data_IF_027795385473
#
_entry.id   IF_027795385473
#
_cell.length_a   1.000
_cell.length_b   1.000
_cell.length_c   1.000
_cell.angle_alpha   90.00
_cell.angle_beta   90.00
_cell.angle_gamma   90.00
#
_symmetry.space_group_name_H-M   'P 1'
#
loop_
_entity.id
_entity.type
_entity.pdbx_description
1 polymer ?
#
# COMPACT_ATOMS: atom_id res chain seq x y z
N UNK A 1 2.65 -1.38 -9.88
CA UNK A 1 2.08 -0.89 -8.96
C UNK A 1 0.76 -1.14 -9.36
N UNK A 2 -0.38 -1.43 -8.42
CA UNK A 2 -1.49 -1.69 -8.93
C UNK A 2 -1.99 -0.09 -8.31
N UNK A 3 -1.49 0.61 -7.18
CA UNK A 3 -2.12 1.99 -6.94
C UNK A 3 -1.10 3.04 -7.42
N UNK A 4 -1.94 3.92 -8.43
CA UNK A 4 -1.45 4.69 -9.04
C UNK A 4 -0.78 6.19 -8.05
N UNK A 5 0.85 6.27 -8.80
CA UNK A 5 1.48 7.78 -8.36
C UNK A 5 0.68 8.56 -8.22
N UNK A 6 -0.42 9.02 -9.57
CA UNK A 6 -1.06 10.10 -9.31
C UNK A 6 -2.05 10.21 -8.40
N UNK A 7 -2.73 8.87 -8.20
CA UNK A 7 -3.82 8.57 -7.40
C UNK A 7 -3.09 9.33 -6.05
N UNK A 8 -1.84 8.54 -6.02
CA UNK A 8 -2.13 8.61 -4.17
C UNK A 8 -1.20 10.50 -3.82
N UNK A 9 -0.89 11.18 -4.91
CA UNK A 9 -0.46 12.82 -4.84
C UNK A 9 -1.87 13.47 -4.46
N UNK A 10 -3.08 12.75 -5.43
CA UNK A 10 -4.33 13.34 -5.23
C UNK A 10 -4.40 13.71 -3.63
N UNK A 11 -4.34 12.01 -3.31
CA UNK A 11 -4.70 11.17 -1.73
C UNK A 11 -4.29 12.81 -0.96
N UNK A 12 -2.87 13.16 -0.92
CA UNK A 12 -2.08 13.75 -0.21
C UNK A 12 -1.83 14.73 -0.47
N UNK A 13 -2.53 15.70 -1.52
CA UNK A 13 -2.67 17.05 -1.56
C UNK A 13 -1.69 17.24 -2.30
N UNK A 14 -0.66 16.22 -2.85
CA UNK A 14 0.88 17.06 -3.39
C UNK A 14 0.62 17.02 -4.66
N UNK A 15 0.94 18.28 -5.09
CA UNK A 15 1.19 19.18 -6.53
C UNK A 15 2.72 18.88 -6.78
N UNK A 16 3.67 19.07 -6.32
CA UNK A 16 5.04 18.92 -6.92
C UNK A 16 5.61 17.81 -7.52
N UNK A 17 6.41 17.51 -7.69
CA UNK A 17 6.94 16.36 -8.57
C UNK A 17 8.81 16.03 -7.68
N UNK A 18 9.01 16.78 -6.41
CA UNK A 18 10.33 16.28 -5.83
C UNK A 18 10.40 15.18 -5.03
N UNK A 19 9.30 14.44 -4.48
CA UNK A 19 8.85 13.70 -4.22
C UNK A 19 8.42 12.08 -4.69
N UNK A 20 8.55 12.59 -6.02
CA UNK A 20 7.92 11.14 -6.53
C UNK A 20 8.22 10.04 -6.48
N UNK A 21 9.95 9.96 -6.42
CA UNK A 21 10.58 9.03 -6.09
C UNK A 21 10.45 8.08 -4.56
N UNK A 22 10.14 8.78 -3.99
CA UNK A 22 10.43 8.46 -2.47
C UNK A 22 8.65 8.16 -2.13
N UNK A 23 7.54 8.66 -2.64
CA UNK A 23 6.60 8.04 -2.53
C UNK A 23 6.49 6.98 -3.74
N UNK A 24 6.74 6.53 -4.82
CA UNK A 24 7.23 5.31 -5.21
C UNK A 24 7.63 4.07 -4.48
N UNK A 25 8.17 4.42 -3.96
CA UNK A 25 8.72 3.30 -2.70
C UNK A 25 7.78 3.38 -1.78
N UNK A 26 7.44 4.31 -1.26
CA UNK A 26 6.35 3.62 -0.21
C UNK A 26 5.11 3.19 -0.63
N UNK A 27 5.08 3.30 -1.66
CA UNK A 27 3.66 2.21 -2.50
C UNK A 27 4.03 1.27 -2.54
N UNK A 28 5.31 0.82 -3.45
CA UNK A 28 6.26 -0.59 -3.12
C UNK A 28 6.10 -1.02 -1.76
N UNK A 29 6.57 -0.71 -0.59
CA UNK A 29 6.25 -0.97 0.39
C UNK A 29 5.18 -1.38 1.08
N UNK A 30 4.65 -0.43 0.64
CA UNK A 30 3.00 -0.97 1.42
C UNK A 30 1.99 -1.96 0.49
N UNK A 31 2.77 -2.09 -0.83
CA UNK A 31 1.77 -3.58 -1.42
C UNK A 31 2.41 -4.58 -0.60
N UNK A 32 3.87 -4.50 -0.83
CA UNK A 32 4.03 -5.70 -0.27
C UNK A 32 4.03 -5.98 1.46
N UNK A 33 3.76 -5.01 1.92
CA UNK A 33 3.33 -5.10 3.55
C UNK A 33 2.07 -6.10 3.15
N UNK A 34 0.88 -5.62 2.46
CA UNK A 34 -0.23 -6.35 1.91
C UNK A 34 -0.02 -7.55 1.79
N UNK A 35 0.79 -8.20 0.79
CA UNK A 35 1.00 -9.38 0.27
C UNK A 35 1.47 -10.04 1.89
N UNK A 36 2.60 -9.98 2.80
CA UNK A 36 2.91 -10.40 3.61
C UNK A 36 1.40 -10.56 4.74
N UNK A 37 0.86 -10.11 4.52
CA UNK A 37 -0.33 -9.96 5.84
C UNK A 37 -1.62 -10.77 4.88
N UNK A 38 -1.70 -11.19 3.72
CA UNK A 38 -2.74 -12.05 3.34
C UNK A 38 -2.09 -13.22 2.94
N UNK A 39 -0.41 -13.33 2.97
CA UNK A 39 -0.01 -14.72 2.38
C UNK A 39 -0.07 -14.84 1.07
N UNK A 40 -0.11 -14.04 0.11
CA UNK A 40 0.16 -14.75 -0.84
C UNK A 40 0.22 -13.19 -2.03
N UNK A 41 0.79 -13.48 -3.58
CA UNK A 41 1.36 -12.21 -4.14
C UNK A 41 0.22 -11.60 -4.44
N UNK A 42 0.17 -9.98 -4.84
CA UNK A 42 -1.05 -9.15 -5.13
C UNK A 42 -1.52 -9.40 -6.74
N UNK A 43 -0.24 -10.24 -7.39
CA UNK A 43 -0.78 -10.74 -8.95
C UNK A 43 -1.89 -11.61 -8.83
N UNK A 44 -2.42 -12.99 -7.93
CA UNK A 44 -3.28 -13.85 -7.84
C UNK A 44 -4.65 -13.25 -7.24
N UNK A 45 -4.15 -12.30 -6.61
CA UNK A 45 -5.71 -11.77 -6.07
C UNK A 45 -6.29 -10.82 -7.41
N UNK A 46 -5.88 -10.20 -7.99
CA UNK A 46 -6.03 -9.03 -9.33
C UNK A 46 -7.01 -9.48 -10.35
N UNK A 47 -7.34 -8.76 -10.70
CA UNK A 47 -8.67 -9.31 -11.74
C UNK A 47 -8.70 -8.43 -12.96
N UNK A 48 -7.84 -8.32 -14.03
CA UNK A 48 -7.68 -7.89 -15.10
C UNK A 48 -6.88 -6.77 -14.78
N UNK A 49 -5.81 -6.91 -14.08
CA UNK A 49 -4.90 -6.40 -13.52
C UNK A 49 -4.90 -4.96 -12.53
N UNK A 50 -6.48 -5.41 -11.92
CA UNK A 50 -6.63 -4.20 -11.09
C UNK A 50 -6.80 -5.13 -9.44
N UNK A 51 -6.54 -4.65 -8.72
CA UNK A 51 -6.60 -5.10 -7.17
C UNK A 51 -8.31 -4.65 -6.49
N UNK A 52 -8.92 -5.60 -5.81
CA UNK A 52 -10.27 -5.44 -4.90
C UNK A 52 -9.78 -4.09 -4.17
N UNK A 53 -11.35 -3.16 -4.19
CA UNK A 53 -11.44 -1.38 -3.79
C UNK A 53 -10.63 -1.84 -2.38
N UNK A 54 -11.07 -2.49 -1.66
CA UNK A 54 -10.38 -2.65 -0.26
C UNK A 54 -9.13 -2.78 0.09
N UNK A 55 -8.31 -3.58 -1.31
CA UNK A 55 -6.93 -3.57 -0.86
C UNK A 55 -6.40 -2.09 -1.67
N UNK A 56 -6.57 -1.62 -2.35
CA UNK A 56 -6.49 -0.31 -2.98
C UNK A 56 -6.45 0.22 -1.66
N UNK A 57 -7.21 0.54 -1.15
CA UNK A 57 -7.77 1.30 0.16
C UNK A 57 -6.64 1.60 1.09
N UNK A 58 -5.95 -0.04 1.25
CA UNK A 58 -5.37 -0.46 2.44
C UNK A 58 -3.89 0.29 2.12
N UNK A 59 -3.75 -0.08 1.24
CA UNK A 59 -2.50 0.42 0.59
C UNK A 59 -2.16 2.12 0.05
N UNK A 60 -3.55 2.62 -0.16
CA UNK A 60 -2.98 4.12 -0.02
C UNK A 60 -3.31 4.71 1.66
N UNK A 61 -3.49 4.22 2.10
CA UNK A 61 -3.58 4.22 3.97
C UNK A 61 -2.14 4.26 4.38
N UNK A 62 -1.76 2.89 3.99
CA UNK A 62 -0.39 2.74 4.30
C UNK A 62 0.65 3.51 4.06
N UNK A 63 0.41 4.30 2.90
CA UNK A 63 1.38 4.66 1.89
C UNK A 63 1.06 6.30 2.22
N UNK A 64 0.21 7.30 2.72
CA UNK A 64 -0.11 8.32 3.59
C UNK A 64 0.37 8.18 4.44
N UNK A 65 0.33 7.18 5.61
CA UNK A 65 1.06 7.39 6.70
C UNK A 65 2.19 7.44 6.89
N UNK A 66 3.23 6.31 5.94
CA UNK A 66 4.89 6.47 5.40
C UNK A 66 5.00 7.96 5.32
N UNK A 67 4.39 8.24 4.26
CA UNK A 67 4.55 9.85 3.92
C UNK A 67 4.70 11.10 4.69
N UNK A 68 3.82 11.19 5.48
CA UNK A 68 3.07 11.59 7.06
C UNK A 68 4.51 11.60 7.88
N UNK A 69 4.55 10.29 8.02
CA UNK A 69 5.69 10.02 9.55
C UNK A 69 6.98 9.65 9.19
N UNK A 70 7.29 9.49 7.76
CA UNK A 70 8.54 9.40 7.16
C UNK A 70 10.20 9.59 7.78
N UNK A 71 10.22 10.61 9.14
CA UNK A 71 10.97 11.30 9.71
C UNK A 71 11.75 9.60 10.61
N UNK A 72 10.62 9.21 11.25
CA UNK A 72 10.52 7.76 12.53
C UNK A 72 10.70 6.82 11.45
N UNK A 73 10.76 6.07 10.00
CA UNK A 73 10.14 4.94 9.53
C UNK A 73 10.75 4.52 8.67
N UNK A 74 11.70 3.72 8.10
CA UNK A 74 12.62 2.88 7.87
C UNK A 74 11.78 2.07 6.70
N UNK A 75 11.74 2.75 5.38
CA UNK A 75 10.90 2.89 4.25
C UNK A 75 11.15 1.19 3.47
N UNK A 76 12.41 0.93 3.60
CA UNK A 76 12.93 -0.69 2.87
C UNK A 76 12.45 -1.77 3.01
N UNK A 77 12.07 -1.66 4.41
CA UNK A 77 11.25 -2.70 5.16
C UNK A 77 9.50 -2.94 5.16
N UNK A 78 9.53 -4.58 5.13
CA UNK A 78 7.96 -4.79 5.01
C UNK A 78 7.57 -4.33 6.36
N UNK A 79 5.95 -3.53 6.25
CA UNK A 79 5.67 -3.35 7.75
C UNK A 79 4.42 -4.42 7.53
N UNK A 80 4.23 -4.39 9.36
CA UNK A 80 2.78 -5.59 9.46
C UNK A 80 1.51 -4.00 9.18
N UNK A 81 0.73 -4.99 8.17
CA UNK A 81 -0.74 -4.41 8.27
C UNK A 81 -1.52 -3.34 9.74
N UNK A 82 -1.70 -2.40 10.28
CA UNK A 82 -2.37 -1.95 11.50
C UNK A 82 -3.46 -2.99 11.46
N UNK A 83 -3.47 -3.06 12.83
CA UNK A 83 -4.76 -3.96 13.45
C UNK A 83 -6.13 -3.21 12.99
N UNK A 84 -5.90 -2.35 12.69
CA UNK A 84 -7.34 -1.26 12.28
C UNK A 84 -7.77 -1.56 11.19
N UNK A 85 -7.07 -1.86 10.27
CA UNK A 85 -6.91 -1.95 8.36
C UNK A 85 -7.41 -3.84 8.14
N UNK A 86 -7.26 -4.40 9.41
CA UNK A 86 -6.45 -6.22 8.62
C UNK A 86 -8.27 -6.66 8.46
N UNK A 87 -8.89 -6.22 8.61
CA UNK A 87 -10.51 -6.54 8.77
C UNK A 87 -11.07 -6.16 7.47
N UNK A 88 -9.89 -5.72 6.65
CA UNK A 88 -10.07 -4.96 5.46
C UNK A 88 -9.53 -6.17 4.26
N UNK A 89 -8.80 -6.62 4.74
CA UNK A 89 -7.66 -8.07 4.49
C UNK A 89 -8.13 -9.14 4.62
N UNK A 90 -9.36 -9.70 5.70
CA UNK A 90 -9.38 -10.87 6.22
C UNK A 90 -10.26 -11.71 5.00
N UNK A 91 -11.13 -11.50 4.05
CA UNK A 91 -11.80 -11.98 3.27
C UNK A 91 -10.55 -12.47 1.50
N UNK A 92 -9.48 -11.89 2.01
CA UNK A 92 -8.01 -12.15 0.48
C UNK A 92 -7.23 -13.05 1.67
N UNK A 93 -7.37 -13.40 3.17
CA UNK A 93 -6.09 -13.99 3.88
C UNK A 93 -6.06 -15.41 3.31
N UNK A 94 -5.12 -15.83 2.70
CA UNK A 94 -5.13 -17.24 2.44
C UNK A 94 -4.70 -18.28 3.69
N UNK A 95 -5.21 -19.21 3.69
CA UNK A 95 -4.90 -20.09 5.06
C UNK A 95 -4.22 -21.32 5.26
N UNK A 96 -3.06 -21.19 5.17
CA UNK A 96 -2.41 -22.46 4.76
C UNK A 96 -1.78 -23.68 6.06
#
# INVERSE_FOLDING_TARGET
MYVELEDIKRHLNVDFNEDDNLITSMIEAAEASVENSIGAPLADIATDGELPVALKHVIRIMTANFYEYREGMTYGKIQTVPFTLSHLLAPYIVLT
#
